data_IF_394640336533
#
_entry.id   IF_394640336533
#
_cell.length_a   1.000
_cell.length_b   1.000
_cell.length_c   1.000
_cell.angle_alpha   90.00
_cell.angle_beta   90.00
_cell.angle_gamma   90.00
#
_symmetry.space_group_name_H-M   'P 1'
#
loop_
_entity.id
_entity.type
_entity.pdbx_description
1 polymer ?
#
# COMPACT_ATOMS: atom_id res chain seq x y z
N UNK A 1 6.91 13.41 10.28
CA UNK A 1 8.01 13.22 9.28
C UNK A 1 7.45 14.14 8.17
N UNK A 2 8.38 14.58 7.11
CA UNK A 2 7.67 15.43 6.05
C UNK A 2 7.29 15.63 5.17
N UNK A 3 7.22 13.49 4.75
CA UNK A 3 6.66 12.83 3.99
C UNK A 3 5.15 12.84 4.74
N UNK A 4 4.99 12.62 5.72
CA UNK A 4 3.37 12.68 6.66
C UNK A 4 2.90 13.67 6.19
N UNK A 5 3.46 15.13 5.95
CA UNK A 5 2.72 16.11 6.08
C UNK A 5 2.58 16.53 5.05
N UNK A 6 3.12 16.01 3.61
CA UNK A 6 2.70 16.49 2.25
C UNK A 6 1.81 16.02 1.70
N UNK A 7 1.91 14.25 2.10
CA UNK A 7 0.97 13.81 1.21
C UNK A 7 -0.56 14.23 2.13
N UNK A 8 -1.22 14.80 2.96
CA UNK A 8 -2.20 15.02 3.96
C UNK A 8 -2.28 16.83 3.93
N UNK A 9 -1.22 17.30 2.70
CA UNK A 9 -1.02 18.81 3.12
C UNK A 9 -2.26 19.30 2.57
N UNK A 10 -3.02 20.85 2.61
CA UNK A 10 -4.24 21.38 2.52
C UNK A 10 -5.10 20.78 1.35
N UNK A 11 -5.89 20.48 1.10
CA UNK A 11 -6.39 19.92 0.04
C UNK A 11 -6.34 18.63 -0.43
N UNK A 12 -5.24 18.01 0.21
CA UNK A 12 -4.68 17.07 -0.73
C UNK A 12 -4.69 15.44 0.26
N UNK A 13 -5.17 14.34 -0.30
CA UNK A 13 -5.46 12.86 0.08
C UNK A 13 -4.37 12.40 -0.28
N UNK A 14 -4.65 11.07 0.23
CA UNK A 14 -4.15 9.63 -0.47
C UNK A 14 -5.00 8.54 -1.08
N UNK A 15 -4.43 8.58 -2.11
CA UNK A 15 -5.14 7.67 -3.18
C UNK A 15 -4.77 6.29 -2.75
N UNK A 16 -5.26 5.17 -2.46
CA UNK A 16 -5.49 3.30 -2.12
C UNK A 16 -5.52 2.70 -3.63
N UNK A 17 -4.41 2.53 -4.58
CA UNK A 17 -4.46 1.97 -5.62
C UNK A 17 -3.74 0.20 -5.55
N UNK A 18 -3.97 0.15 -4.44
CA UNK A 18 -3.15 -1.18 -3.84
C UNK A 18 -3.72 -2.53 -3.39
N UNK A 19 -5.04 -2.72 -4.70
CA UNK A 19 -5.77 -3.87 -4.37
C UNK A 19 -4.89 -5.01 -4.79
N UNK A 20 -5.19 -6.01 -4.32
CA UNK A 20 -4.37 -7.14 -4.60
C UNK A 20 -5.46 -7.70 -5.93
N UNK A 21 -4.92 -9.06 -6.94
CA UNK A 21 -4.99 -9.34 -8.00
C UNK A 21 -6.65 -9.75 -7.63
N UNK A 22 -6.97 -10.51 -6.58
CA UNK A 22 -8.48 -11.23 -6.13
C UNK A 22 -9.30 -9.81 -6.21
N UNK A 23 -8.71 -8.82 -5.64
CA UNK A 23 -9.74 -7.72 -5.30
C UNK A 23 -10.40 -6.61 -6.81
N UNK A 24 -9.16 -6.57 -7.21
CA UNK A 24 -9.34 -6.08 -8.99
C UNK A 24 -10.03 -7.04 -9.55
N UNK A 25 -9.76 -8.46 -9.78
CA UNK A 25 -10.87 -9.41 -10.42
C UNK A 25 -12.21 -9.20 -9.75
N UNK A 26 -12.45 -9.02 -8.76
CA UNK A 26 -13.80 -8.75 -8.45
C UNK A 26 -14.41 -7.52 -8.80
N UNK A 27 -13.68 -6.39 -8.31
CA UNK A 27 -13.98 -5.35 -9.10
C UNK A 27 -14.65 -5.52 -11.03
N UNK A 28 -13.55 -5.93 -11.69
CA UNK A 28 -13.83 -5.82 -13.25
C UNK A 28 -14.87 -6.83 -13.38
N UNK A 29 -14.87 -8.21 -12.57
CA UNK A 29 -16.36 -8.88 -12.75
C UNK A 29 -17.73 -8.29 -12.62
N UNK A 30 -17.65 -7.20 -11.99
CA UNK A 30 -18.80 -6.14 -11.92
C UNK A 30 -19.36 -5.28 -13.36
N UNK A 31 -18.13 -5.20 -14.03
CA UNK A 31 -18.40 -4.66 -15.33
C UNK A 31 -17.84 -5.86 -16.66
N UNK A 32 -17.92 -7.06 -16.43
CA UNK A 32 -17.69 -8.24 -17.27
C UNK A 32 -16.06 -7.57 -17.74
N UNK A 33 -15.32 -7.23 -17.38
CA UNK A 33 -14.05 -6.98 -17.93
C UNK A 33 -12.97 -8.04 -17.15
N UNK A 34 -12.06 -8.66 -18.10
CA UNK A 34 -11.47 -9.55 -17.62
C UNK A 34 -10.17 -9.15 -16.82
N UNK A 35 -9.94 -10.01 -15.97
CA UNK A 35 -8.65 -9.46 -14.76
C UNK A 35 -7.50 -9.64 -15.63
N UNK A 36 -7.12 -9.53 -16.33
CA UNK A 36 -4.96 -9.96 -17.31
C UNK A 36 -4.50 -8.74 -16.66
N UNK A 37 -3.46 -8.98 -16.76
CA UNK A 37 -2.00 -7.77 -16.26
C UNK A 37 -2.05 -6.71 -16.75
N UNK A 38 -2.45 -7.14 -18.16
CA UNK A 38 -2.85 -5.51 -18.95
C UNK A 38 -3.90 -5.14 -18.52
N UNK A 39 -5.03 -5.18 -18.51
CA UNK A 39 -6.21 -4.62 -17.79
C UNK A 39 -5.99 -3.82 -16.35
N UNK A 40 -5.13 -4.16 -15.74
CA UNK A 40 -4.83 -4.00 -14.69
C UNK A 40 -3.73 -3.15 -14.57
N UNK A 41 -2.82 -3.32 -15.15
CA UNK A 41 -2.19 -1.66 -15.72
C UNK A 41 -2.90 -0.75 -15.74
N UNK A 42 -3.55 -0.72 -17.17
CA UNK A 42 -4.76 0.16 -17.65
C UNK A 42 -5.86 0.53 -16.91
N UNK A 43 -5.87 0.09 -15.45
CA UNK A 43 -6.76 0.74 -14.52
C UNK A 43 -5.94 1.59 -13.90
N UNK A 44 -4.73 1.07 -13.47
CA UNK A 44 -3.87 1.91 -12.66
C UNK A 44 -3.55 3.70 -13.64
N UNK A 45 -3.16 3.02 -14.65
CA UNK A 45 -2.72 4.21 -15.61
C UNK A 45 -3.69 5.25 -15.87
N UNK A 46 -4.82 4.83 -15.77
CA UNK A 46 -6.12 5.80 -15.73
C UNK A 46 -6.63 6.41 -14.50
N UNK A 47 -5.93 5.99 -13.45
CA UNK A 47 -6.21 6.98 -12.36
C UNK A 47 -4.75 7.89 -11.90
N UNK A 48 -4.24 7.25 -12.63
CA UNK A 48 -2.77 8.08 -12.10
C UNK A 48 -2.43 9.13 -13.58
N UNK A 49 -3.62 9.00 -14.55
CA UNK A 49 -2.94 10.05 -15.68
C UNK A 49 -4.52 11.30 -15.43
N UNK A 50 -5.52 10.68 -14.58
CA UNK A 50 -6.43 11.59 -14.42
C UNK A 50 -6.14 12.99 -13.90
N UNK A 51 -6.93 14.19 -14.74
CA UNK A 51 -7.03 15.62 -14.32
C UNK A 51 -6.60 16.04 -12.59
N UNK A 52 -7.71 15.42 -11.92
CA UNK A 52 -7.53 15.62 -10.59
C UNK A 52 -6.83 15.24 -9.79
N UNK A 53 -5.80 14.25 -10.23
CA UNK A 53 -4.37 13.65 -9.17
C UNK A 53 -3.77 15.18 -8.42
N UNK A 54 -3.19 15.98 -9.53
CA UNK A 54 -2.47 16.85 -9.05
C UNK A 54 -2.95 17.88 -8.44
N UNK A 55 -4.24 18.21 -7.97
CA UNK A 55 -4.63 19.04 -7.41
C UNK A 55 -5.17 18.23 -5.83
N UNK A 56 -5.34 17.08 -5.66
CA UNK A 56 -6.46 16.68 -4.83
C UNK A 56 -5.53 15.35 -4.00
N UNK A 57 -4.46 15.01 -4.87
CA UNK A 57 -3.84 13.41 -4.50
C UNK A 57 -2.64 13.93 -3.68
N UNK A 58 -2.26 13.81 -2.63
CA UNK A 58 -0.45 13.80 -2.15
C UNK A 58 0.26 12.85 -2.50
N UNK A 59 -0.35 11.49 -2.19
CA UNK A 59 0.09 10.32 -1.86
C UNK A 59 -0.56 9.07 -2.72
N UNK A 60 0.16 8.35 -3.28
CA UNK A 60 -0.85 6.74 -3.98
C UNK A 60 0.26 5.55 -3.35
N UNK A 61 -0.34 4.63 -2.57
CA UNK A 61 -0.52 3.23 -2.36
C UNK A 61 -0.34 2.48 -3.41
N UNK A 62 0.65 1.97 -3.98
CA UNK A 62 1.03 1.02 -4.89
C UNK A 62 0.81 -0.79 -4.23
N UNK A 63 0.61 -1.31 -5.76
CA UNK A 63 0.37 -2.84 -5.41
C UNK A 63 2.23 -3.36 -6.07
N UNK A 64 2.82 -4.30 -5.82
CA UNK A 64 3.72 -4.72 -6.02
C UNK A 64 3.90 -4.85 -7.27
N UNK A 65 2.78 -5.69 -7.85
CA UNK A 65 3.02 -5.92 -9.48
C UNK A 65 2.77 -4.41 -10.33
N UNK A 66 2.28 -3.68 -9.84
CA UNK A 66 1.78 -1.81 -10.09
C UNK A 66 3.40 -1.16 -10.26
N UNK A 67 3.87 -1.03 -8.88
CA UNK A 67 4.82 -0.52 -8.83
C UNK A 67 6.24 -0.60 -9.76
N UNK A 68 6.25 -2.15 -10.52
CA UNK A 68 6.68 -2.71 -11.55
C UNK A 68 6.55 -2.76 -12.87
N UNK A 69 5.34 -1.91 -13.20
CA UNK A 69 4.79 -1.76 -14.58
C UNK A 69 5.11 -0.24 -15.04
N UNK A 70 5.46 -0.73 -16.23
CA UNK A 70 5.05 0.42 -17.27
C UNK A 70 3.69 1.02 -17.95
N UNK A 71 3.65 2.37 -18.03
CA UNK A 71 2.70 2.63 -19.12
C UNK A 71 2.21 2.38 -20.65
N UNK A 72 1.50 2.43 -21.15
CA UNK A 72 1.62 2.61 -22.33
C UNK A 72 2.67 3.14 -23.45
N UNK A 73 2.77 4.63 -22.68
CA UNK A 73 3.85 5.46 -23.15
C UNK A 73 5.17 4.87 -23.13
N UNK A 74 5.60 4.11 -22.29
CA UNK A 74 6.76 3.50 -21.78
C UNK A 74 7.39 4.29 -20.82
N UNK A 75 6.22 5.02 -19.90
CA UNK A 75 6.81 5.69 -18.41
C UNK A 75 6.24 4.55 -17.47
N UNK A 76 7.47 4.65 -16.47
CA UNK A 76 6.61 3.12 -15.67
C UNK A 76 5.58 4.15 -14.60
N UNK A 77 4.39 3.47 -14.30
CA UNK A 77 3.69 3.96 -13.62
C UNK A 77 3.65 4.83 -12.33
N UNK A 78 5.04 4.59 -11.49
CA UNK A 78 5.55 4.92 -10.66
C UNK A 78 5.90 7.00 -11.16
N UNK A 79 6.63 6.80 -12.43
CA UNK A 79 7.13 8.35 -12.86
C UNK A 79 5.91 8.97 -13.14
N UNK A 80 4.33 8.54 -13.50
CA UNK A 80 3.14 8.90 -13.87
C UNK A 80 2.84 9.88 -12.46
N UNK A 81 3.16 8.84 -11.21
CA UNK A 81 2.61 9.87 -10.04
C UNK A 81 3.42 10.80 -10.13
N UNK A 82 4.48 10.55 -9.80
CA UNK A 82 5.67 11.91 -9.46
C UNK A 82 5.57 12.97 -10.33
N UNK A 83 4.91 12.93 -11.69
CA UNK A 83 4.57 13.86 -12.67
C UNK A 83 3.32 14.28 -11.93
N UNK A 84 2.60 13.97 -11.34
CA UNK A 84 1.73 14.88 -10.94
C UNK A 84 1.66 15.31 -9.44
N UNK A 85 3.15 14.98 -9.32
CA UNK A 85 3.30 15.75 -7.94
C UNK A 85 2.55 14.94 -6.58
N UNK A 86 2.17 14.14 -6.59
CA UNK A 86 2.14 12.81 -5.96
C UNK A 86 3.39 12.17 -5.16
N UNK A 87 3.47 12.03 -4.10
CA UNK A 87 4.26 10.61 -3.52
C UNK A 87 4.16 9.10 -3.77
N UNK A 88 4.58 7.86 -4.55
CA UNK A 88 4.67 7.08 -4.41
C UNK A 88 4.59 6.04 -2.62
N UNK A 89 4.01 5.15 -2.64
CA UNK A 89 4.14 4.25 -1.43
C UNK A 89 3.61 3.22 -1.69
N UNK A 90 3.83 1.70 -0.66
CA UNK A 90 3.67 1.00 -1.32
C UNK A 90 2.70 -0.14 -0.17
N UNK A 91 2.21 -1.23 -0.69
CA UNK A 91 1.99 -1.94 0.45
C UNK A 91 2.66 -3.59 0.84
N UNK A 92 3.15 -3.22 2.21
CA UNK A 92 3.92 -4.23 2.10
C UNK A 92 3.43 -5.53 3.30
N UNK A 93 2.12 -5.44 3.61
CA UNK A 93 1.34 -6.65 3.80
C UNK A 93 1.32 -7.44 3.30
N UNK A 94 1.36 -9.22 3.15
CA UNK A 94 0.70 -10.53 2.79
C UNK A 94 -0.51 -10.61 2.96
N UNK A 95 -1.55 -9.81 3.59
CA UNK A 95 -2.47 -10.11 3.83
C UNK A 95 -3.19 -11.07 5.51
N UNK A 96 -4.21 -11.20 5.48
CA UNK A 96 -5.10 -11.65 6.60
C UNK A 96 -4.79 -13.23 6.78
N UNK A 97 -4.38 -13.38 8.03
CA UNK A 97 -4.63 -15.07 8.83
C UNK A 97 -5.75 -15.06 9.26
N UNK A 98 -6.23 -16.34 10.27
CA UNK A 98 -6.89 -16.53 11.14
C UNK A 98 -5.85 -16.29 12.53
N UNK A 99 -6.74 -15.91 13.17
CA UNK A 99 -5.79 -15.79 14.80
C UNK A 99 -6.22 -16.59 15.35
N UNK A 100 -5.31 -17.61 16.06
CA UNK A 100 -5.54 -18.75 17.07
C UNK A 100 -7.14 -19.73 16.63
N UNK A 101 -7.44 -19.72 15.40
CA UNK A 101 -8.31 -20.65 14.60
C UNK A 101 -9.45 -19.95 14.41
N UNK A 102 -9.65 -18.61 15.34
CA UNK A 102 -10.68 -17.74 15.26
C UNK A 102 -11.32 -17.90 13.82
N UNK A 103 -12.24 -17.63 12.83
CA UNK A 103 -12.77 -17.08 12.09
C UNK A 103 -13.31 -15.49 11.81
N UNK A 104 -12.95 -14.51 13.12
CA UNK A 104 -13.46 -13.44 13.55
C UNK A 104 -12.23 -12.39 14.01
N UNK A 105 -11.25 -13.40 13.85
CA UNK A 105 -9.78 -12.39 14.57
C UNK A 105 -8.99 -12.55 13.43
N UNK A 106 -8.20 -12.00 13.06
CA UNK A 106 -6.96 -12.14 12.12
C UNK A 106 -5.89 -11.60 12.44
N UNK A 107 -4.57 -12.00 12.11
CA UNK A 107 -3.52 -11.49 12.12
C UNK A 107 -2.97 -11.13 10.94
N UNK A 108 -2.02 -9.82 10.73
CA UNK A 108 -1.71 -9.52 9.02
C UNK A 108 -0.47 -9.90 9.11
N UNK A 109 -0.02 -10.84 7.72
CA UNK A 109 1.23 -11.50 7.70
C UNK A 109 2.26 -9.98 7.14
N UNK A 110 3.60 -10.37 6.37
CA UNK A 110 4.53 -9.71 5.98
C UNK A 110 4.90 -9.29 6.46
N UNK A 111 5.50 -9.49 7.77
CA UNK A 111 7.08 -9.62 8.15
C UNK A 111 8.04 -10.05 7.90
N UNK A 112 7.96 -11.33 7.05
CA UNK A 112 9.50 -11.99 6.24
C UNK A 112 9.57 -11.24 5.44
N UNK A 113 11.15 -11.11 5.77
CA UNK A 113 12.03 -10.16 4.68
C UNK A 113 11.48 -8.53 4.42
N UNK A 114 10.64 -8.18 5.51
CA UNK A 114 10.25 -6.71 5.59
C UNK A 114 11.39 -5.29 5.05
N UNK A 115 12.58 -5.53 5.43
CA UNK A 115 13.77 -4.68 5.34
C UNK A 115 14.28 -4.85 4.09
N UNK A 116 14.64 -6.05 3.78
CA UNK A 116 15.09 -6.49 2.24
C UNK A 116 13.67 -5.72 1.39
N UNK A 117 12.79 -5.99 1.59
CA UNK A 117 11.63 -5.41 0.76
C UNK A 117 11.52 -4.13 0.72
N UNK A 118 11.53 -3.78 1.73
CA UNK A 118 11.76 -2.02 1.87
C UNK A 118 12.75 -1.30 1.23
N UNK A 119 13.54 -2.12 1.52
CA UNK A 119 15.03 -1.65 0.97
C UNK A 119 14.91 -1.86 -0.90
N UNK A 120 14.50 -2.59 -1.52
CA UNK A 120 14.25 -3.03 -3.04
C UNK A 120 13.35 -1.99 -3.42
N UNK A 121 11.99 -1.64 -2.80
CA UNK A 121 10.98 -0.53 -2.82
C UNK A 121 11.39 0.90 -2.83
N UNK A 122 11.99 1.16 -1.78
CA UNK A 122 12.95 2.26 -1.78
C UNK A 122 13.36 2.80 -2.84
N UNK A 123 14.52 1.96 -3.16
CA UNK A 123 14.87 1.70 -4.56
C UNK A 123 14.39 1.69 -5.57
N UNK A 124 13.19 1.30 -5.78
CA UNK A 124 12.24 1.50 -7.01
C UNK A 124 11.54 3.23 -6.93
N UNK A 125 11.99 4.04 -5.72
CA UNK A 125 11.04 5.54 -5.41
C UNK A 125 10.12 5.38 -4.62
N UNK A 126 9.90 4.39 -3.72
CA UNK A 126 8.64 4.48 -3.00
C UNK A 126 8.92 5.61 -1.97
N UNK A 127 8.21 6.07 -1.14
CA UNK A 127 8.10 7.30 -0.20
C UNK A 127 7.98 6.57 1.17
N UNK A 128 7.01 5.85 1.51
CA UNK A 128 6.36 5.60 2.60
C UNK A 128 5.91 4.05 1.94
N UNK A 129 5.45 3.23 3.81
CA UNK A 129 4.88 2.23 3.30
C UNK A 129 3.43 1.98 3.87
N UNK A 130 2.76 1.11 3.36
CA UNK A 130 1.29 1.09 3.79
C UNK A 130 1.30 -0.65 4.75
N UNK A 131 0.38 -0.66 5.65
CA UNK A 131 0.02 -1.57 6.30
C UNK A 131 -1.26 -1.87 6.70
N UNK A 132 -1.73 -3.00 6.72
CA UNK A 132 -3.29 -2.69 6.92
C UNK A 132 -3.63 -4.66 8.16
N UNK A 133 -3.86 -3.53 9.91
CA UNK A 133 -3.97 -4.50 10.36
C UNK A 133 -5.56 -4.59 10.91
N UNK A 134 -6.35 -5.84 10.77
CA UNK A 134 -7.70 -5.59 10.77
C UNK A 134 -7.97 -6.38 12.19
N UNK A 135 -9.36 -5.63 12.99
CA UNK A 135 -10.02 -5.66 14.54
C UNK A 135 -10.94 -5.80 14.31
N UNK A 136 -11.78 -7.09 14.18
CA UNK A 136 -13.24 -6.55 14.50
C UNK A 136 -13.69 -6.38 15.92
N UNK A 137 -14.95 -5.54 15.91
CA UNK A 137 -14.76 -5.07 17.39
C UNK A 137 -16.56 -5.20 17.37
N UNK A 138 -16.98 -6.12 18.74
CA UNK A 138 -18.07 -6.68 19.10
C UNK A 138 -18.11 -7.13 20.38
N UNK A 139 -18.90 -7.21 21.35
CA UNK A 139 -19.53 -7.39 22.71
C UNK A 139 -18.56 -8.51 23.63
N UNK A 140 -17.28 -9.40 22.39
CA UNK A 140 -16.72 -10.17 23.19
C UNK A 140 -15.55 -10.03 22.34
N UNK A 141 -15.19 -9.35 21.14
CA UNK A 141 -13.98 -8.75 20.36
C UNK A 141 -14.13 -7.57 20.78
N UNK A 142 -12.02 -7.14 20.44
CA UNK A 142 -11.25 -8.21 20.19
C UNK A 142 -10.77 -8.61 21.49
N UNK A 143 -9.88 -10.05 21.18
CA UNK A 143 -9.53 -10.38 22.50
C UNK A 143 -8.27 -9.71 22.60
N UNK A 144 -7.90 -9.61 24.24
CA UNK A 144 -6.73 -9.40 24.55
C UNK A 144 -5.43 -9.59 24.06
N UNK A 145 -5.37 -10.97 23.79
CA UNK A 145 -4.64 -11.89 22.63
C UNK A 145 -4.40 -11.36 21.55
N UNK A 146 -5.45 -11.17 20.78
CA UNK A 146 -5.64 -10.46 19.17
C UNK A 146 -5.01 -9.18 19.41
N UNK A 147 -5.10 -8.12 20.24
CA UNK A 147 -4.95 -7.05 20.38
C UNK A 147 -3.06 -7.21 20.66
N UNK A 148 -2.82 -7.85 21.91
CA UNK A 148 -1.37 -7.79 21.92
C UNK A 148 -0.77 -8.32 20.90
N UNK A 149 -0.86 -9.41 19.95
CA UNK A 149 -0.27 -9.89 18.94
C UNK A 149 -0.60 -8.83 17.64
N UNK A 150 -1.40 -7.99 17.26
CA UNK A 150 -1.63 -7.17 16.21
C UNK A 150 -0.53 -5.80 16.76
N UNK A 151 -0.28 -5.60 17.79
CA UNK A 151 0.68 -4.76 18.73
C UNK A 151 2.14 -4.83 18.26
N UNK A 152 2.55 -6.12 18.40
CA UNK A 152 3.69 -6.85 18.67
C UNK A 152 3.61 -6.73 17.14
N UNK A 153 3.16 -6.85 15.99
CA UNK A 153 3.34 -7.02 14.21
C UNK A 153 3.69 -5.62 14.17
N UNK A 154 2.99 -4.46 14.73
CA UNK A 154 3.04 -2.97 14.44
C UNK A 154 4.28 -2.77 15.11
N UNK A 155 4.64 -3.56 16.24
CA UNK A 155 5.82 -2.57 16.96
C UNK A 155 7.54 -2.89 15.81
N UNK A 156 7.04 -4.83 15.44
CA UNK A 156 7.93 -4.60 14.19
C UNK A 156 8.11 -4.20 13.20
N UNK A 157 7.07 -3.97 12.95
CA UNK A 157 7.17 -3.24 11.46
C UNK A 157 7.79 -1.48 11.61
N UNK A 158 7.33 -1.19 12.58
CA UNK A 158 8.13 0.31 12.91
C UNK A 158 9.89 0.37 13.16
N UNK A 159 10.29 -0.61 13.50
CA UNK A 159 11.77 -1.37 13.52
C UNK A 159 12.49 -1.29 12.63
N UNK A 160 11.75 -2.39 11.59
CA UNK A 160 12.21 -2.49 10.53
C UNK A 160 12.23 -1.95 9.16
N UNK A 161 11.36 -1.11 9.62
CA UNK A 161 10.87 0.11 8.29
C UNK A 161 12.14 1.63 8.61
N UNK A 162 13.11 1.56 7.76
CA UNK A 162 13.98 2.58 7.87
C UNK A 162 13.30 4.02 8.11
N UNK A 163 13.76 4.46 9.47
CA UNK A 163 13.17 5.61 9.50
C UNK A 163 13.92 6.79 8.64
N UNK A 164 12.75 8.07 8.40
CA UNK A 164 13.77 8.89 7.74
C UNK A 164 15.21 9.84 8.51
N UNK A 165 15.52 9.32 9.92
CA UNK A 165 16.84 9.77 10.32
C UNK A 165 17.29 8.72 10.00
N UNK A 166 17.39 7.71 10.17
CA UNK A 166 18.88 6.73 9.48
C UNK A 166 19.15 7.04 8.09
N UNK A 167 18.61 7.86 7.01
CA UNK A 167 19.12 8.11 5.83
C UNK A 167 19.80 9.49 6.22
N UNK A 168 19.39 10.19 7.16
CA UNK A 168 20.50 11.15 8.04
C UNK A 168 22.07 11.19 7.70
N UNK A 169 22.64 9.75 8.26
CA UNK A 169 24.04 9.60 8.50
C UNK A 169 24.89 8.97 7.36
N UNK A 170 24.76 9.24 6.49
CA UNK A 170 25.65 9.22 5.03
C UNK A 170 26.16 9.94 4.06
#
# INVERSE_FOLDING_TARGET
SEIAQYIVSEGKGILAADESNPTCKKRFDTISVECTEENRRNYRELLFTSEGMKENIGGVILFDETIRQHSESGKSLLELILDKGALPGIKVDKGLQPFNGSDLETLTQGLDDLDGRCSEYSGLGAKFTKWRAVININENLPTQECIDANMESLACLLYTSPSPRDLSTS
#
